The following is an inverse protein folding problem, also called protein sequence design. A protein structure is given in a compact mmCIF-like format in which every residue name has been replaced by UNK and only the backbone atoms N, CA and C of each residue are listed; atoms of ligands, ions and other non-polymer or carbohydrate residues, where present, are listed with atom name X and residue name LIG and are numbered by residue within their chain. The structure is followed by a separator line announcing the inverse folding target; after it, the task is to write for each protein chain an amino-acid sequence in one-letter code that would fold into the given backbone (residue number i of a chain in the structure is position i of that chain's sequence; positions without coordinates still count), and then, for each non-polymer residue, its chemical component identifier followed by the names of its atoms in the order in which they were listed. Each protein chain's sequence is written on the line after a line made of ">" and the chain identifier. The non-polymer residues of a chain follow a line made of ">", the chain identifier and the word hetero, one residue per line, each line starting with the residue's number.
data_IF_035118496174
#
_entry.id   IF_035118496174
#
_cell.length_a   1.000
_cell.length_b   1.000
_cell.length_c   1.000
_cell.angle_alpha   90.00
_cell.angle_beta   90.00
_cell.angle_gamma   90.00
#
_symmetry.space_group_name_H-M   'P 1'
#
loop_
_entity.id
_entity.type
_entity.pdbx_description
1 polymer ?
#
# COMPACT_ATOMS: atom_id res chain seq x y z
N UNK A 1 2.61 -19.03 59.43
CA UNK A 1 3.73 -18.36 58.71
C UNK A 1 3.74 -18.72 57.31
N UNK A 2 2.87 -18.38 56.58
CA UNK A 2 2.95 -18.77 54.83
C UNK A 2 3.55 -17.45 53.97
N UNK A 3 5.01 -18.18 53.58
CA UNK A 3 5.96 -16.87 53.29
C UNK A 3 5.17 -17.20 51.28
N UNK A 4 4.45 -16.03 50.86
CA UNK A 4 4.09 -15.80 49.47
C UNK A 4 5.41 -15.24 48.78
N UNK A 5 5.72 -16.41 47.90
CA UNK A 5 6.93 -15.92 46.98
C UNK A 5 6.06 -14.74 45.74
N UNK A 6 6.37 -13.81 46.00
CA UNK A 6 6.18 -13.02 44.22
C UNK A 6 7.35 -13.32 43.25
N UNK A 7 6.66 -14.38 42.27
CA UNK A 7 7.71 -14.20 41.35
C UNK A 7 7.58 -13.04 40.22
N UNK A 8 8.48 -11.57 40.29
CA UNK A 8 8.74 -10.92 39.47
C UNK A 8 9.04 -11.40 38.10
N UNK A 9 8.25 -12.03 37.05
CA UNK A 9 8.78 -11.74 35.80
C UNK A 9 9.82 -10.22 35.04
N UNK A 10 10.70 -10.54 35.15
CA UNK A 10 11.26 -9.53 34.56
C UNK A 10 10.77 -9.68 32.81
N UNK A 11 10.01 -8.93 32.40
CA UNK A 11 9.43 -8.92 30.74
C UNK A 11 11.09 -8.19 30.30
N UNK A 12 12.51 -8.79 29.68
CA UNK A 12 13.48 -8.14 28.81
C UNK A 12 12.86 -8.06 27.68
N UNK A 13 12.58 -6.87 27.99
CA UNK A 13 11.55 -5.69 26.24
C UNK A 13 12.96 -5.52 25.97
N UNK A 14 13.41 -6.43 25.05
CA UNK A 14 14.73 -6.30 24.11
C UNK A 14 14.40 -4.94 23.42
N UNK A 15 15.62 -4.02 23.28
CA UNK A 15 15.71 -2.52 23.00
C UNK A 15 15.36 -2.90 21.72
N UNK A 16 13.98 -2.59 20.63
CA UNK A 16 14.04 -2.49 19.02
C UNK A 16 14.95 -2.11 18.49
N UNK A 17 15.29 -3.05 17.73
CA UNK A 17 16.51 -2.84 16.63
C UNK A 17 15.89 -1.50 15.88
N UNK A 18 16.63 -0.21 16.11
CA UNK A 18 16.25 1.07 15.36
C UNK A 18 16.93 0.97 13.88
N UNK A 19 17.52 -0.05 12.96
CA UNK A 19 17.93 -0.56 12.19
C UNK A 19 16.52 -0.41 10.81
N UNK A 20 16.97 1.06 10.32
CA UNK A 20 16.05 0.91 9.30
C UNK A 20 15.94 0.58 7.96
N UNK A 21 14.84 -0.14 7.56
CA UNK A 21 14.95 -0.90 6.54
C UNK A 21 14.24 -0.16 5.29
N UNK A 22 14.78 -0.51 3.77
CA UNK A 22 13.80 0.22 3.26
C UNK A 22 13.04 -1.65 2.17
N UNK A 23 12.12 -1.42 1.64
CA UNK A 23 11.44 -2.39 1.18
C UNK A 23 11.75 -2.45 -0.33
N UNK A 24 12.30 -3.66 -0.91
CA UNK A 24 11.94 -4.21 -2.49
C UNK A 24 11.47 -5.22 -2.58
N UNK A 25 11.23 -5.76 -3.96
CA UNK A 25 11.05 -7.03 -3.93
C UNK A 25 11.56 -6.89 -5.88
N UNK A 26 12.41 -8.21 -5.92
CA UNK A 26 13.10 -8.47 -6.86
C UNK A 26 12.10 -8.79 -8.05
N UNK A 27 11.92 -8.12 -9.40
CA UNK A 27 10.99 -8.60 -10.28
C UNK A 27 11.20 -9.54 -11.23
N UNK A 28 9.81 -10.54 -11.47
CA UNK A 28 10.08 -12.03 -12.16
C UNK A 28 9.38 -11.60 -13.21
N UNK A 29 9.96 -12.24 -14.75
CA UNK A 29 9.32 -11.92 -15.70
C UNK A 29 8.94 -13.56 -16.17
N UNK A 30 8.72 -14.56 -15.39
CA UNK A 30 7.88 -16.19 -15.40
C UNK A 30 7.04 -16.06 -14.85
N UNK A 31 6.31 -14.67 -14.47
CA UNK A 31 4.65 -14.86 -14.10
C UNK A 31 4.03 -15.46 -13.39
N UNK A 32 5.77 -15.90 -11.92
CA UNK A 32 5.63 -16.41 -11.08
C UNK A 32 5.81 -15.36 -9.81
N UNK A 33 5.23 -15.72 -8.71
CA UNK A 33 5.30 -14.81 -7.31
C UNK A 33 6.78 -14.77 -6.90
N UNK A 34 6.97 -13.51 -6.75
CA UNK A 34 8.62 -12.75 -6.46
C UNK A 34 8.95 -13.48 -4.59
N UNK A 35 9.56 -13.93 -4.17
CA UNK A 35 10.39 -13.82 -2.89
C UNK A 35 10.55 -12.75 -2.10
N UNK A 36 10.27 -12.75 -0.73
CA UNK A 36 11.10 -11.15 -0.46
C UNK A 36 12.35 -11.75 0.17
N UNK A 37 13.10 -10.52 -0.07
CA UNK A 37 14.28 -10.60 0.79
C UNK A 37 14.37 -11.39 2.43
N UNK A 38 15.45 -12.35 2.42
CA UNK A 38 15.28 -13.06 3.66
C UNK A 38 15.17 -12.08 5.44
N UNK A 39 15.97 -10.92 5.09
CA UNK A 39 15.84 -10.38 5.95
C UNK A 39 14.74 -9.51 6.07
N UNK A 40 13.43 -9.78 5.46
CA UNK A 40 12.55 -9.21 5.47
C UNK A 40 11.22 -10.33 5.85
N UNK A 41 11.37 -11.19 6.21
CA UNK A 41 11.06 -12.68 6.74
C UNK A 41 10.00 -12.41 8.24
N UNK A 42 10.47 -11.61 8.63
CA UNK A 42 10.02 -11.14 10.13
C UNK A 42 8.32 -10.00 10.21
N UNK A 43 8.19 -9.68 8.86
CA UNK A 43 7.10 -8.39 8.30
C UNK A 43 5.45 -9.09 8.81
N UNK A 44 5.68 -10.46 8.51
CA UNK A 44 4.42 -11.06 8.60
C UNK A 44 4.01 -10.93 10.16
N UNK A 45 4.61 -11.34 10.76
CA UNK A 45 4.78 -10.82 12.31
C UNK A 45 3.72 -10.08 13.01
N UNK A 46 3.41 -8.83 12.30
CA UNK A 46 3.15 -7.65 12.31
C UNK A 46 2.16 -7.43 11.73
N UNK A 47 1.78 -8.53 10.56
CA UNK A 47 0.52 -8.34 9.59
C UNK A 47 0.59 -7.17 8.96
N UNK A 48 1.77 -7.63 8.31
CA UNK A 48 2.26 -7.21 6.75
C UNK A 48 2.28 -7.72 6.01
N UNK A 49 1.80 -7.41 4.46
CA UNK A 49 1.61 -7.56 3.20
C UNK A 49 2.14 -7.29 2.34
N UNK A 50 3.01 -8.36 1.27
CA UNK A 50 3.82 -7.42 -0.17
C UNK A 50 2.97 -8.34 -1.60
N UNK A 51 2.20 -9.57 -0.73
CA UNK A 51 1.71 -10.54 -1.58
C UNK A 51 0.87 -11.54 -1.42
N UNK A 52 -0.37 -11.79 -2.03
CA UNK A 52 -1.66 -12.95 -1.62
C UNK A 52 -0.64 -13.95 -1.81
N UNK A 53 -0.25 -15.00 -0.67
CA UNK A 53 -0.21 -16.24 -0.89
C UNK A 53 -1.33 -17.12 -0.96
N UNK A 54 -2.41 -16.58 -0.76
CA UNK A 54 -3.30 -18.04 -0.94
C UNK A 54 -3.82 -17.88 -2.16
N UNK A 55 -3.30 -16.68 -3.46
CA UNK A 55 -3.59 -17.11 -4.72
C UNK A 55 -2.25 -16.99 -5.41
N UNK A 56 -1.45 -17.65 -4.99
CA UNK A 56 -0.04 -18.06 -5.60
C UNK A 56 0.03 -18.91 -7.03
N UNK A 57 1.39 -19.20 -7.24
CA UNK A 57 1.70 -20.33 -8.57
C UNK A 57 0.74 -21.08 -8.42
N UNK A 58 0.06 -21.05 -9.63
CA UNK A 58 -0.44 -22.72 -9.55
C UNK A 58 -2.26 -22.22 -9.48
N UNK A 59 -2.66 -21.23 -9.10
CA UNK A 59 -4.26 -21.14 -8.76
C UNK A 59 -4.92 -20.63 -9.62
N UNK A 60 -5.55 -21.16 -10.03
CA UNK A 60 -6.61 -21.13 -11.28
C UNK A 60 -7.54 -19.24 -11.41
N UNK A 61 -8.05 -19.27 -10.26
CA UNK A 61 -7.90 -17.65 -9.27
C UNK A 61 -7.24 -16.50 -9.79
N UNK A 62 -6.62 -15.86 -10.44
CA UNK A 62 -5.44 -14.73 -10.51
C UNK A 62 -6.19 -13.40 -10.59
N UNK A 63 -5.59 -12.79 -9.43
CA UNK A 63 -6.47 -11.71 -8.98
C UNK A 63 -4.63 -10.89 -8.75
N UNK A 64 -5.08 -9.19 -8.94
CA UNK A 64 -4.40 -7.98 -8.68
C UNK A 64 -4.86 -7.16 -7.66
N UNK A 65 -3.72 -6.76 -6.70
CA UNK A 65 -4.12 -5.95 -6.13
C UNK A 65 -4.15 -4.57 -6.42
N UNK A 66 -4.45 -3.43 -7.42
CA UNK A 66 -3.98 -2.43 -7.82
C UNK A 66 -3.91 -1.12 -6.38
N UNK A 67 -3.00 -0.76 -6.07
CA UNK A 67 -2.73 0.23 -5.23
C UNK A 67 -2.13 1.32 -5.98
N UNK A 68 -2.46 2.66 -5.58
CA UNK A 68 -1.90 3.95 -5.38
C UNK A 68 -1.33 4.55 -4.56
N UNK A 69 -0.12 5.43 -4.28
CA UNK A 69 0.40 6.17 -3.58
C UNK A 69 0.11 7.71 -4.03
N UNK A 70 -0.87 8.62 -3.53
CA UNK A 70 -1.66 9.40 -3.64
C UNK A 70 -1.45 10.92 -2.88
N UNK A 71 -0.33 11.54 -3.31
CA UNK A 71 -0.32 12.65 -1.96
C UNK A 71 -0.76 13.96 -2.62
N UNK A 72 -0.77 14.55 -3.92
CA UNK A 72 -1.29 15.48 -4.42
C UNK A 72 -1.51 15.33 -5.64
N UNK A 73 -2.84 16.36 -6.58
CA UNK A 73 -2.69 16.16 -7.99
C UNK A 73 -2.08 17.01 -8.64
N UNK A 74 -2.29 16.73 -10.06
CA UNK A 74 -1.73 17.27 -10.96
C UNK A 74 -2.57 17.02 -12.27
N UNK A 75 -3.37 16.76 -12.52
CA UNK A 75 -4.38 16.23 -13.76
C UNK A 75 -4.34 15.23 -13.96
N UNK A 76 -4.18 13.93 -13.18
CA UNK A 76 -4.13 12.73 -13.20
C UNK A 76 -4.39 11.66 -13.05
N UNK A 77 -5.18 12.27 -11.35
CA UNK A 77 -5.49 11.42 -10.38
C UNK A 77 -7.14 11.25 -10.88
N UNK A 78 -7.68 12.40 -11.28
CA UNK A 78 -9.02 12.39 -11.99
C UNK A 78 -9.17 10.87 -12.93
N UNK A 79 -8.29 11.33 -14.25
CA UNK A 79 -7.74 10.44 -14.99
C UNK A 79 -7.90 9.04 -14.74
N UNK A 80 -7.51 8.60 -13.47
CA UNK A 80 -7.00 7.22 -13.24
C UNK A 80 -8.31 7.12 -13.02
N UNK A 81 -8.91 7.55 -11.67
CA UNK A 81 -10.80 7.34 -11.61
C UNK A 81 -11.50 7.22 -12.58
N UNK A 82 -11.15 7.63 -13.40
CA UNK A 82 -12.32 7.81 -14.63
C UNK A 82 -11.95 6.21 -15.40
N UNK A 83 -10.60 6.29 -15.33
CA UNK A 83 -10.28 4.99 -15.92
C UNK A 83 -10.95 3.53 -15.55
N UNK A 84 -10.77 3.16 -13.84
CA UNK A 84 -11.14 2.73 -12.61
C UNK A 84 -12.41 2.31 -12.56
N UNK A 85 -13.27 4.10 -12.98
CA UNK A 85 -14.56 3.60 -13.17
C UNK A 85 -15.62 2.86 -14.44
N UNK A 86 -14.12 3.15 -15.33
CA UNK A 86 -15.09 3.13 -16.75
C UNK A 86 -14.65 1.38 -16.81
N UNK A 87 -13.58 0.81 -16.21
CA UNK A 87 -13.54 -0.31 -16.28
C UNK A 87 -14.25 -1.58 -14.92
N UNK A 88 -14.50 -0.33 -13.96
CA UNK A 88 -15.38 -1.35 -12.90
C UNK A 88 -14.23 -2.19 -11.97
N UNK A 89 -13.40 -1.53 -11.77
CA UNK A 89 -11.89 -2.37 -11.19
C UNK A 89 -11.77 -1.22 -9.88
N UNK A 90 -11.86 -1.62 -8.96
CA UNK A 90 -11.76 -1.79 -7.49
C UNK A 90 -10.01 -0.97 -7.31
N UNK A 91 -9.52 -0.61 -6.41
CA UNK A 91 -8.14 0.08 -5.90
C UNK A 91 -7.76 0.20 -4.50
N UNK A 92 -6.98 0.59 -4.17
CA UNK A 92 -6.64 1.13 -3.30
C UNK A 92 -5.62 2.38 -2.82
N UNK A 93 -6.02 3.47 -1.93
CA UNK A 93 -5.78 4.75 -2.40
C UNK A 93 -4.80 5.07 -1.10
N UNK A 94 -3.64 5.47 -1.22
CA UNK A 94 -3.15 5.17 0.47
C UNK A 94 -2.46 6.80 0.42
N UNK A 95 -2.94 7.58 0.81
CA UNK A 95 -3.52 9.05 0.76
C UNK A 95 -2.46 9.89 1.84
N UNK A 96 -1.72 11.50 1.54
CA UNK A 96 -1.41 12.23 2.21
C UNK A 96 -2.53 13.27 2.79
N UNK A 97 -2.22 13.96 4.19
CA UNK A 97 -2.92 15.12 4.25
C UNK A 97 -3.30 16.08 3.54
N UNK A 98 -1.85 16.23 2.11
CA UNK A 98 -2.11 17.47 1.39
C UNK A 98 -3.42 17.25 0.64
N UNK A 99 -3.54 16.26 0.04
CA UNK A 99 -4.46 15.69 -0.58
C UNK A 99 -5.76 15.90 -0.90
N UNK A 100 -5.83 16.00 0.66
CA UNK A 100 -7.11 16.12 1.50
C UNK A 100 -7.87 17.39 1.91
N UNK A 101 -6.77 18.55 1.77
CA UNK A 101 -6.44 19.73 2.45
C UNK A 101 -7.35 20.28 0.61
N UNK A 102 -6.22 20.14 -0.08
CA UNK A 102 -6.16 20.85 -1.66
C UNK A 102 -7.55 19.98 -2.64
N UNK A 103 -7.33 18.83 -2.58
CA UNK A 103 -8.65 18.35 -3.83
C UNK A 103 -9.84 17.47 -2.50
N UNK A 104 -10.54 17.79 -1.76
CA UNK A 104 -11.50 16.54 -1.08
C UNK A 104 -12.14 16.30 -1.96
N UNK A 105 -12.98 17.14 -2.81
CA UNK A 105 -13.05 16.18 -3.93
C UNK A 105 -13.32 15.12 -4.83
N UNK A 106 -11.48 14.47 -5.29
CA UNK A 106 -11.40 13.69 -5.71
C UNK A 106 -11.25 12.32 -4.64
N UNK A 107 -10.57 12.94 -3.30
CA UNK A 107 -11.09 11.84 -2.45
C UNK A 107 -12.51 11.54 -1.75
N UNK A 108 -13.39 12.49 -2.31
CA UNK A 108 -14.83 12.16 -1.78
C UNK A 108 -14.94 10.94 -2.95
N UNK A 109 -14.82 11.21 -4.07
CA UNK A 109 -14.91 10.35 -5.35
C UNK A 109 -14.18 9.22 -5.04
N UNK A 110 -13.17 8.96 -4.09
CA UNK A 110 -12.65 7.82 -3.89
C UNK A 110 -13.03 6.93 -3.25
N UNK A 111 -13.95 7.58 -2.00
CA UNK A 111 -15.26 6.77 -1.44
C UNK A 111 -16.29 6.65 -2.37
N UNK A 112 -16.72 7.14 -2.98
CA UNK A 112 -18.53 6.96 -3.73
C UNK A 112 -17.71 6.12 -4.59
N UNK A 113 -16.90 6.21 -5.49
CA UNK A 113 -16.55 4.99 -6.47
C UNK A 113 -16.42 3.85 -5.88
N UNK A 114 -16.24 3.57 -4.53
CA UNK A 114 -16.07 2.09 -3.97
C UNK A 114 -14.50 1.72 -3.74
N UNK A 115 -13.31 2.79 -3.48
CA UNK A 115 -12.29 2.26 -3.32
C UNK A 115 -12.09 2.43 -2.05
N UNK A 116 -10.55 1.76 -1.47
CA UNK A 116 -10.47 2.18 0.05
C UNK A 116 -9.51 3.28 -0.13
N UNK A 117 -9.93 4.17 0.93
CA UNK A 117 -9.30 5.39 1.08
C UNK A 117 -7.97 5.20 2.11
N UNK A 118 -6.82 5.15 2.47
CA UNK A 118 -6.11 4.32 3.10
C UNK A 118 -5.26 5.18 3.50
N UNK A 119 -3.60 4.71 4.64
CA UNK A 119 -3.00 5.47 5.57
C UNK A 119 -1.48 5.82 4.85
N UNK A 120 -0.86 6.88 4.32
CA UNK A 120 0.40 6.98 4.09
C UNK A 120 1.08 8.01 4.76
N UNK A 121 0.98 8.27 6.17
CA UNK A 121 0.70 8.99 6.86
C UNK A 121 0.21 10.71 6.13
N UNK A 122 0.08 11.83 7.39
CA UNK A 122 0.30 12.82 7.23
C UNK A 122 0.73 13.71 6.09
N UNK A 123 2.11 13.91 6.75
CA UNK A 123 2.95 14.09 6.29
C UNK A 123 4.28 13.83 5.21
N UNK A 124 4.06 12.77 5.24
CA UNK A 124 5.07 12.11 4.15
C UNK A 124 6.55 11.78 5.14
N UNK A 125 6.40 12.08 6.17
CA UNK A 125 7.80 11.63 6.36
C UNK A 125 8.01 10.03 7.10
N UNK A 126 9.45 10.09 7.10
CA UNK A 126 9.91 8.46 7.25
C UNK A 126 9.42 8.34 8.75
N UNK A 127 8.93 7.07 9.06
CA UNK A 127 8.24 6.47 10.33
C UNK A 127 9.75 6.01 11.30
N UNK A 128 10.27 5.77 10.93
CA UNK A 128 12.05 5.43 11.17
C UNK A 128 12.35 5.52 12.23
N UNK A 129 12.62 5.08 13.51
CA UNK A 129 13.42 5.82 14.06
C UNK A 129 12.36 6.57 15.54
N UNK A 130 10.99 7.01 15.05
CA UNK A 130 9.55 7.21 15.66
C UNK A 130 9.65 6.71 16.99
N UNK A 131 9.08 7.78 18.03
CA UNK A 131 8.20 6.85 19.34
C UNK A 131 7.03 6.75 18.81
N UNK A 132 6.32 5.63 19.51
CA UNK A 132 4.99 5.56 19.58
C UNK A 132 3.92 6.78 19.30
N UNK A 133 4.13 7.48 20.16
CA UNK A 133 3.29 8.96 19.93
C UNK A 133 3.67 9.42 18.86
N UNK A 134 4.78 9.62 18.39
CA UNK A 134 4.93 10.35 17.02
C UNK A 134 4.37 9.88 15.78
N UNK A 135 4.51 8.55 15.69
CA UNK A 135 4.18 7.35 14.53
C UNK A 135 2.16 7.45 14.99
N UNK A 136 1.49 7.19 16.27
CA UNK A 136 0.17 7.35 16.14
C UNK A 136 -0.27 9.29 15.91
N UNK A 137 0.61 10.24 16.09
CA UNK A 137 0.12 11.38 15.62
C UNK A 137 -0.04 11.63 14.13
N UNK A 138 0.82 11.02 13.15
CA UNK A 138 0.99 11.26 11.88
C UNK A 138 -0.06 10.20 11.17
N UNK A 139 -0.26 9.33 11.56
CA UNK A 139 -1.67 7.94 11.09
C UNK A 139 -2.81 8.85 11.90
N UNK A 140 -3.11 9.31 12.88
CA UNK A 140 -4.07 10.05 13.70
C UNK A 140 -4.56 11.23 12.84
N UNK A 141 -3.31 12.19 12.90
CA UNK A 141 -3.97 13.59 11.65
C UNK A 141 -4.37 13.22 10.29
N UNK A 142 -4.25 12.28 9.61
CA UNK A 142 -4.30 11.75 8.50
C UNK A 142 -5.82 11.40 8.53
N UNK A 143 -6.00 10.49 9.58
CA UNK A 143 -7.40 9.75 9.94
C UNK A 143 -8.56 10.69 10.18
N UNK A 144 -8.07 12.08 11.11
CA UNK A 144 -8.52 12.87 11.65
C UNK A 144 -9.14 13.91 10.30
N UNK A 145 -8.29 14.29 9.48
CA UNK A 145 -8.33 15.18 8.66
C UNK A 145 -9.61 14.81 7.70
N UNK A 146 -9.42 13.18 7.43
CA UNK A 146 -10.78 13.00 6.45
C UNK A 146 -12.06 12.53 7.17
N UNK A 147 -11.89 12.75 8.50
CA UNK A 147 -13.20 12.81 9.26
C UNK A 147 -13.97 14.15 9.15
N UNK A 148 -12.53 14.82 9.72
CA UNK A 148 -13.18 16.30 9.80
C UNK A 148 -13.69 16.81 8.72
N UNK A 149 -13.03 16.87 7.90
CA UNK A 149 -13.03 17.40 5.82
C UNK A 149 -13.74 17.00 5.56
N UNK A 150 -14.41 15.57 5.24
CA UNK A 150 -14.86 14.77 4.56
C UNK A 150 -16.11 13.88 5.11
N UNK A 151 -16.38 14.28 6.29
CA UNK A 151 -16.96 13.33 6.96
C UNK A 151 -16.97 12.08 6.62
N UNK A 152 -15.74 11.26 6.54
CA UNK A 152 -15.30 10.06 5.94
C UNK A 152 -14.05 9.26 6.70
N UNK A 153 -14.28 8.70 6.61
CA UNK A 153 -13.66 7.62 8.10
C UNK A 153 -12.84 6.26 6.70
N UNK A 154 -11.20 6.59 6.86
CA UNK A 154 -9.88 6.01 5.56
C UNK A 154 -10.15 4.54 6.47
N UNK A 155 -9.79 3.27 5.64
CA UNK A 155 -9.38 2.09 5.61
C UNK A 155 -8.21 2.06 6.54
N UNK A 156 -8.39 0.98 7.95
CA UNK A 156 -7.25 0.66 8.59
C UNK A 156 -5.97 0.27 7.77
N UNK A 157 -5.32 0.31 7.01
CA UNK A 157 -4.74 -0.03 5.50
C UNK A 157 -3.46 1.14 6.17
N UNK A 158 -1.79 0.72 6.00
CA UNK A 158 -0.72 1.47 6.16
C UNK A 158 0.04 1.00 5.18
N UNK A 159 0.55 2.31 4.42
CA UNK A 159 1.60 2.06 3.82
C UNK A 159 2.80 2.91 4.18
N UNK A 160 3.74 2.66 4.44
CA UNK A 160 5.61 3.32 5.07
C UNK A 160 5.39 4.25 3.95
N UNK A 161 5.77 5.70 4.43
CA UNK A 161 6.83 6.15 2.95
C UNK A 161 8.00 5.98 2.29
N UNK A 162 7.89 6.15 1.20
CA UNK A 162 9.25 5.43 0.24
C UNK A 162 9.52 3.97 0.84
N UNK A 163 8.62 3.16 1.39
CA UNK A 163 9.12 1.77 1.46
C UNK A 163 9.96 1.76 2.89
N UNK A 164 10.11 2.56 3.67
CA UNK A 164 11.17 3.29 4.70
C UNK A 164 10.17 2.40 5.93
N UNK A 165 10.96 1.44 6.83
CA UNK A 165 10.30 0.87 8.08
C UNK A 165 11.07 0.29 9.05
N UNK A 166 10.87 0.28 9.98
CA UNK A 166 11.49 -0.12 11.19
C UNK A 166 10.75 -1.23 11.80
N UNK A 167 11.00 -2.73 12.59
CA UNK A 167 10.56 -3.29 13.57
C UNK A 167 9.46 -2.77 13.99
N UNK A 168 10.19 -1.73 14.94
CA UNK A 168 9.14 -0.88 15.81
C UNK A 168 7.88 0.11 15.37
N UNK A 169 7.95 0.25 14.01
CA UNK A 169 6.85 0.76 13.21
C UNK A 169 6.20 0.18 12.72
N UNK A 170 6.29 -1.24 12.28
CA UNK A 170 5.09 -1.97 12.09
C UNK A 170 4.59 -2.37 13.25
N UNK A 171 5.10 -3.15 14.38
CA UNK A 171 4.53 -3.33 15.49
C UNK A 171 3.57 -2.12 15.96
N UNK A 172 4.20 -0.88 15.82
CA UNK A 172 3.04 0.17 16.01
C UNK A 172 1.46 0.59 15.29
N UNK A 173 1.58 0.30 13.80
CA UNK A 173 0.77 0.09 12.86
C UNK A 173 0.02 -1.27 13.18
N UNK A 174 0.61 -2.29 13.70
CA UNK A 174 -0.16 -3.67 13.83
C UNK A 174 -1.17 -3.12 15.48
N UNK A 175 -0.51 -2.32 16.28
CA UNK A 175 -1.46 -2.26 17.89
C UNK A 175 -2.25 -1.39 17.65
N UNK A 176 -2.49 -0.58 16.29
CA UNK A 176 -3.16 0.60 16.27
C UNK A 176 -4.02 0.05 15.26
N UNK A 177 -4.49 -1.54 15.04
CA UNK A 177 -5.15 -1.94 14.18
C UNK A 177 -5.14 -1.67 12.70
N UNK A 178 -3.90 -1.35 12.19
CA UNK A 178 -3.45 -1.46 10.90
C UNK A 178 -3.05 -2.59 10.22
N UNK A 179 -3.26 -2.80 8.91
CA UNK A 179 -2.69 -3.90 8.01
C UNK A 179 -1.60 -3.08 7.45
N UNK A 180 -0.16 -3.17 7.18
CA UNK A 180 1.06 -3.20 6.93
C UNK A 180 0.92 -3.58 5.28
N UNK A 181 0.71 -2.55 3.89
CA UNK A 181 0.63 -2.74 3.14
C UNK A 181 1.87 -2.28 2.10
N UNK A 182 3.08 -3.33 1.67
CA UNK A 182 3.95 -3.19 0.93
C UNK A 182 3.63 -3.38 -0.51
N UNK A 183 4.37 -3.93 -1.60
CA UNK A 183 4.28 -4.02 -3.19
C UNK A 183 5.18 -5.57 -3.45
N UNK A 184 4.79 -6.62 -4.48
CA UNK A 184 5.35 -7.37 -4.84
C UNK A 184 6.07 -6.56 -6.37
N UNK A 185 5.09 -6.01 -6.78
CA UNK A 185 5.73 -5.08 -8.37
C UNK A 185 5.27 -3.23 -7.70
N UNK A 186 6.50 -2.78 -8.17
CA UNK A 186 6.79 -1.07 -8.41
C UNK A 186 7.78 -1.09 -9.44
N UNK A 187 7.82 0.18 -10.26
CA UNK A 187 8.66 0.67 -11.07
C UNK A 187 8.67 2.40 -10.39
N UNK A 188 9.83 2.99 -11.22
CA UNK A 188 10.12 4.39 -11.06
C UNK A 188 8.97 5.19 -11.79
N UNK A 189 8.16 5.69 -11.06
CA UNK A 189 6.88 6.47 -12.14
C UNK A 189 6.55 7.60 -11.35
N UNK A 190 6.99 8.07 -10.10
CA UNK A 190 6.45 8.66 -9.17
C UNK A 190 7.14 10.63 -9.73
N UNK A 191 8.45 9.87 -10.39
CA UNK A 191 9.30 11.36 -11.20
C UNK A 191 8.22 11.57 -12.16
N UNK A 192 7.84 13.01 -12.02
CA UNK A 192 7.30 13.55 -13.21
C UNK A 192 8.37 14.11 -14.26
N UNK A 193 9.54 14.09 -14.04
CA UNK A 193 10.42 14.83 -15.09
C UNK A 193 10.92 13.95 -15.76
N UNK A 194 11.07 12.67 -14.76
CA UNK A 194 11.72 11.15 -15.65
C UNK A 194 10.67 9.97 -16.02
N UNK A 195 9.29 10.50 -16.77
CA UNK A 195 8.22 9.56 -17.11
C UNK A 195 9.29 8.11 -18.45
N UNK A 196 8.61 6.83 -18.02
CA UNK A 196 8.99 5.73 -18.72
C UNK A 196 8.13 6.10 -20.09
N UNK A 197 8.63 6.04 -21.16
CA UNK A 197 7.52 5.95 -22.20
C UNK A 197 6.08 4.95 -21.90
N UNK A 198 4.97 5.16 -22.83
CA UNK A 198 3.77 4.51 -22.74
C UNK A 198 4.55 2.96 -22.74
N UNK A 199 5.03 2.48 -24.17
CA UNK A 199 5.61 1.29 -24.28
C UNK A 199 5.85 0.29 -23.34
N UNK A 200 7.20 1.06 -22.74
CA UNK A 200 8.40 0.59 -22.12
C UNK A 200 7.33 0.34 -20.74
N UNK A 201 6.50 1.20 -20.08
CA UNK A 201 6.10 0.95 -19.07
C UNK A 201 4.87 0.04 -19.25
N UNK A 202 3.91 0.00 -20.11
CA UNK A 202 2.97 -0.99 -20.13
C UNK A 202 3.57 -2.27 -20.34
N UNK A 203 5.10 -2.76 -21.17
CA UNK A 203 5.89 -3.76 -21.38
C UNK A 203 5.92 -4.05 -19.96
N UNK A 204 7.02 -3.39 -19.48
CA UNK A 204 6.95 -3.32 -17.92
C UNK A 204 6.59 -3.89 -16.86
N UNK A 205 5.20 -3.41 -16.75
CA UNK A 205 3.81 -4.09 -16.12
C UNK A 205 3.65 -5.49 -16.46
N UNK A 206 3.15 -5.55 -17.65
CA UNK A 206 2.69 -6.62 -18.55
C UNK A 206 3.49 -8.37 -18.30
N UNK A 207 4.81 -7.66 -18.73
CA UNK A 207 6.02 -8.80 -18.43
C UNK A 207 6.38 -9.29 -17.20
N UNK A 208 5.76 -8.33 -15.78
CA UNK A 208 6.41 -8.97 -14.66
C UNK A 208 4.99 -8.92 -13.81
N UNK A 209 3.90 -9.06 -14.18
CA UNK A 209 2.39 -9.07 -13.48
C UNK A 209 2.55 -10.60 -13.15
N UNK A 210 2.06 -11.33 -12.25
CA UNK A 210 1.99 -12.68 -11.30
C UNK A 210 0.76 -12.30 -10.61
N UNK A 211 0.18 -13.79 -10.29
CA UNK A 211 -0.82 -13.80 -9.67
C UNK A 211 -0.75 -13.63 -8.03
N UNK A 212 -1.78 -12.97 -7.57
CA UNK A 212 -1.70 -12.45 -6.28
C UNK A 212 -0.78 -11.24 -5.58
N UNK A 213 -0.98 -10.17 -7.22
CA UNK A 213 0.45 -9.27 -7.09
C UNK A 213 -0.57 -8.15 -6.32
N UNK A 214 0.32 -7.42 -5.26
CA UNK A 214 0.16 -5.89 -4.72
C UNK A 214 0.72 -4.91 -5.86
N UNK A 215 0.08 -4.58 -6.95
CA UNK A 215 0.63 -3.64 -7.96
C UNK A 215 0.77 -2.17 -7.28
N UNK A 216 1.73 -1.66 -7.06
CA UNK A 216 2.19 -0.21 -6.85
C UNK A 216 2.39 1.02 -8.28
N UNK A 217 1.53 1.91 -7.82
CA UNK A 217 1.51 2.69 -8.85
C UNK A 217 1.55 4.06 -8.37
N UNK A 218 2.00 5.20 -9.07
CA UNK A 218 1.66 6.59 -8.74
C UNK A 218 0.41 7.20 -9.62
N UNK A 219 -0.64 7.63 -9.07
CA UNK A 219 -1.47 8.48 -10.27
C UNK A 219 -0.98 9.11 -10.75
N UNK A 220 -0.53 10.28 -10.05
CA UNK A 220 0.83 11.63 -10.61
C UNK A 220 1.40 10.75 -11.95
N UNK A 221 1.55 9.89 -12.00
CA UNK A 221 2.46 9.67 -13.09
C UNK A 221 1.56 9.74 -14.67
N UNK A 222 1.94 11.08 -15.22
CA UNK A 222 1.48 11.07 -17.04
C UNK A 222 1.31 9.84 -17.40
N UNK A 223 2.66 8.95 -17.51
CA UNK A 223 2.37 7.57 -18.11
C UNK A 223 1.41 6.34 -17.86
N UNK A 224 1.14 6.54 -16.10
CA UNK A 224 0.28 5.67 -16.03
C UNK A 224 -0.99 5.98 -16.20
N UNK A 225 -1.45 7.42 -16.10
CA UNK A 225 -2.85 7.98 -16.51
C UNK A 225 -3.25 7.64 -17.81
N UNK A 226 -1.79 7.41 -18.83
CA UNK A 226 -1.77 7.13 -20.39
C UNK A 226 -2.36 5.85 -21.00
N UNK A 227 -1.78 5.06 -19.87
CA UNK A 227 -1.92 3.35 -19.95
C UNK A 227 -2.86 2.42 -19.32
N UNK A 228 -3.57 3.04 -18.16
CA UNK A 228 -3.93 2.54 -17.37
C UNK A 228 -4.89 1.38 -17.73
N UNK A 229 -5.63 2.06 -18.65
CA UNK A 229 -7.01 1.65 -19.70
C UNK A 229 -6.35 0.43 -20.29
N UNK A 230 -5.44 0.15 -21.02
CA UNK A 230 -5.33 -0.48 -22.19
C UNK A 230 -4.27 -1.95 -20.85
N UNK A 231 -3.79 -1.59 -20.44
CA UNK A 231 -3.15 -2.20 -19.19
C UNK A 231 -4.23 -3.23 -18.68
N UNK A 232 -5.30 -2.46 -17.78
CA UNK A 232 -6.49 -2.96 -17.42
C UNK A 232 -7.05 -4.28 -18.12
N UNK A 233 -7.82 -3.45 -19.78
CA UNK A 233 -8.28 -4.70 -20.89
C UNK A 233 -7.47 -5.77 -20.71
N UNK A 234 -6.28 -5.81 -20.86
CA UNK A 234 -5.05 -6.51 -21.47
C UNK A 234 -5.19 -7.58 -20.27
N UNK A 235 -5.02 -7.21 -18.88
CA UNK A 235 -4.77 -8.08 -17.68
C UNK A 235 -6.39 -8.89 -17.46
N UNK A 236 -7.82 -8.34 -17.88
CA UNK A 236 -8.98 -9.00 -17.85
C UNK A 236 -8.43 -9.85 -18.58
N UNK A 237 -7.90 -9.76 -20.39
CA UNK A 237 -8.21 -10.74 -21.15
C UNK A 237 -7.17 -12.08 -20.69
N UNK A 238 -5.88 -11.85 -20.29
CA UNK A 238 -5.27 -12.36 -19.69
C UNK A 238 -5.96 -13.37 -18.31
N UNK A 239 -6.77 -13.42 -18.22
CA UNK A 239 -8.16 -13.86 -17.16
C UNK A 239 -7.63 -13.24 -15.79
N UNK A 240 -6.83 -12.24 -15.59
CA UNK A 240 -6.62 -11.74 -14.43
C UNK A 240 -8.21 -11.10 -13.79
N UNK A 241 -8.38 -10.70 -12.47
CA UNK A 241 -9.45 -10.24 -11.74
C UNK A 241 -8.91 -8.97 -10.92
N UNK A 242 -9.32 -8.07 -10.58
CA UNK A 242 -8.99 -7.00 -9.66
C UNK A 242 -9.83 -7.46 -8.60
N UNK A 243 -9.12 -7.54 -7.16
CA UNK A 243 -9.24 -7.62 -6.09
C UNK A 243 -9.39 -6.77 -5.07
N UNK A 244 -9.82 -6.79 -3.48
CA UNK A 244 -9.47 -5.34 -2.37
C UNK A 244 -8.91 -5.46 -1.78
N UNK A 245 -8.38 -4.93 -0.96
CA UNK A 245 -6.80 -5.33 0.37
C UNK A 245 -8.48 -5.47 1.73
N UNK A 246 -9.38 -5.72 1.64
CA UNK A 246 -10.05 -6.53 2.08
C UNK A 246 -10.39 -7.92 2.18
N UNK A 247 -10.25 -8.41 0.58
CA UNK A 247 -10.29 -9.84 0.02
C UNK A 247 -8.82 -10.68 0.73
N UNK A 248 -7.71 -9.44 0.18
CA UNK A 248 -6.44 -9.95 0.70
C UNK A 248 -6.20 -9.98 2.37
N UNK A 249 -6.66 -9.42 3.12
CA UNK A 249 -6.49 -9.31 4.21
C UNK A 249 -7.86 -10.07 4.74
N UNK A 250 -8.46 -10.96 4.35
CA UNK A 250 -9.77 -11.49 4.99
C UNK A 250 -10.98 -11.28 6.23
N UNK A 251 -11.31 -9.52 5.72
CA UNK A 251 -11.83 -8.91 6.35
C UNK A 251 -13.53 -8.59 5.63
#
# INVERSE_FOLDING_TARGET
>A
MSIILVFCFLINVSAADNHGYSWYCVHRNDHLQPASDPQFDFIERYGSYYIDKNHGDGCEDKVIYLTFDAGYENGNIEKTLDVLKSQNVPAAFFILGNLVKSNPDLVCRMFDEGHLVCNHTYSHKTMVGKSTDAFSAELNALKNACHEELGRDISYYYRPPEGRFDEASLNYANELGYKTIFWSFAYADWDNNKQMSADKAKKKILDNVHNGEIMLLHPTSATNAAILDEVIVTLKSQGYRFGTLDELCGR
#
